data_IF_492213836781
#
_entry.id   IF_492213836781
#
_cell.length_a   1.000
_cell.length_b   1.000
_cell.length_c   1.000
_cell.angle_alpha   90.00
_cell.angle_beta   90.00
_cell.angle_gamma   90.00
#
_symmetry.space_group_name_H-M   'P 1'
#
loop_
_entity.id
_entity.type
_entity.pdbx_description
1 polymer ?
#
# COMPACT_ATOMS: atom_id res chain seq x y z
N UNK A 1 10.34 35.08 -73.87
CA UNK A 1 10.86 33.86 -72.83
C UNK A 1 10.87 33.83 -71.54
N UNK A 2 9.35 33.58 -70.86
CA UNK A 2 9.09 33.08 -69.28
C UNK A 2 9.36 31.85 -69.10
N UNK A 3 10.03 32.19 -67.71
CA UNK A 3 10.57 31.03 -67.10
C UNK A 3 9.39 30.79 -66.16
N UNK A 4 8.28 29.64 -65.60
CA UNK A 4 7.58 29.39 -64.76
C UNK A 4 8.35 28.63 -64.26
N UNK A 5 8.48 29.33 -62.38
CA UNK A 5 8.42 28.14 -61.42
C UNK A 5 7.74 27.65 -60.83
N UNK A 6 7.98 26.44 -60.85
CA UNK A 6 7.17 25.48 -60.49
C UNK A 6 7.38 25.36 -58.87
N UNK A 7 6.43 25.78 -57.84
CA UNK A 7 6.83 25.20 -56.53
C UNK A 7 5.53 24.25 -55.66
N UNK A 8 6.44 23.43 -55.59
CA UNK A 8 6.09 21.91 -55.36
C UNK A 8 5.97 22.13 -53.66
N UNK A 9 4.38 21.79 -53.50
CA UNK A 9 4.12 22.05 -51.52
C UNK A 9 4.68 20.76 -51.40
N UNK A 10 5.48 20.40 -50.19
CA UNK A 10 5.52 18.91 -49.25
C UNK A 10 4.46 18.85 -48.03
N UNK A 11 3.46 18.38 -48.42
CA UNK A 11 2.31 17.98 -47.48
C UNK A 11 3.10 17.09 -46.84
N UNK A 12 3.77 17.65 -45.15
CA UNK A 12 4.20 16.20 -44.13
C UNK A 12 3.55 16.05 -43.36
N UNK A 13 2.98 14.53 -43.64
CA UNK A 13 2.00 13.80 -42.61
C UNK A 13 2.77 14.07 -41.32
N UNK A 14 2.50 14.82 -40.08
CA UNK A 14 2.84 14.14 -38.67
C UNK A 14 1.93 13.00 -38.50
N UNK A 15 2.53 11.70 -38.35
CA UNK A 15 2.04 10.59 -38.07
C UNK A 15 2.30 10.55 -36.22
N UNK A 16 1.42 10.99 -35.32
CA UNK A 16 1.28 11.10 -34.08
C UNK A 16 1.52 9.80 -33.59
N UNK A 17 2.59 9.16 -33.11
CA UNK A 17 2.43 7.82 -32.44
C UNK A 17 1.80 7.91 -31.24
N UNK A 18 0.34 7.38 -31.31
CA UNK A 18 -0.25 6.90 -29.92
C UNK A 18 0.75 6.51 -28.93
N UNK A 19 1.48 6.57 -28.42
CA UNK A 19 2.27 5.78 -27.30
C UNK A 19 1.56 5.67 -26.36
N UNK A 20 0.77 4.29 -26.50
CA UNK A 20 0.34 3.13 -25.63
C UNK A 20 1.14 2.71 -24.63
N UNK A 21 1.24 3.19 -23.44
CA UNK A 21 2.17 2.62 -22.52
C UNK A 21 1.29 1.15 -21.81
N UNK A 22 2.29 0.07 -22.22
CA UNK A 22 2.33 -0.91 -22.68
C UNK A 22 2.85 -1.47 -21.30
N UNK A 23 2.36 -1.97 -20.50
CA UNK A 23 2.99 -2.99 -19.22
C UNK A 23 3.96 -3.27 -20.33
N UNK A 24 5.27 -3.18 -19.51
CA UNK A 24 6.68 -3.60 -19.77
C UNK A 24 6.97 -4.83 -19.42
N UNK A 25 6.53 -6.10 -20.44
CA UNK A 25 7.19 -7.71 -20.03
C UNK A 25 8.78 -7.54 -19.86
N UNK A 26 9.29 -7.62 -18.39
CA UNK A 26 10.77 -7.46 -17.97
C UNK A 26 11.63 -8.51 -19.31
N UNK A 27 12.78 -8.46 -19.35
CA UNK A 27 13.46 -9.03 -20.28
C UNK A 27 13.97 -10.58 -20.35
N UNK A 28 13.63 -10.80 -18.72
CA UNK A 28 13.65 -11.94 -18.27
C UNK A 28 12.17 -12.80 -18.43
N UNK A 29 11.42 -12.33 -19.09
CA UNK A 29 9.82 -12.79 -18.80
C UNK A 29 9.39 -13.32 -18.12
N UNK A 30 9.80 -12.88 -16.73
CA UNK A 30 8.52 -12.34 -15.08
C UNK A 30 7.52 -11.58 -15.28
N UNK A 31 6.59 -12.40 -14.99
CA UNK A 31 5.26 -11.34 -15.07
C UNK A 31 5.34 -10.48 -13.65
N UNK A 32 4.20 -9.41 -13.91
CA UNK A 32 3.60 -8.39 -12.84
C UNK A 32 3.03 -9.43 -12.37
N UNK A 33 2.88 -9.47 -10.81
CA UNK A 33 1.98 -10.42 -10.47
C UNK A 33 1.15 -9.00 -9.45
N UNK A 34 -0.34 -9.56 -9.23
CA UNK A 34 -0.88 -8.94 -8.31
C UNK A 34 -1.37 -10.18 -7.26
N UNK A 35 -1.22 -9.73 -5.95
CA UNK A 35 -1.89 -10.56 -4.73
C UNK A 35 -2.36 -9.95 -3.97
N UNK A 36 -3.70 -10.39 -3.34
CA UNK A 36 -4.73 -10.01 -2.35
C UNK A 36 -5.27 -11.07 -1.57
N UNK A 37 -5.70 -10.59 -0.36
CA UNK A 37 -5.85 -11.99 0.68
C UNK A 37 -7.59 -11.66 0.51
N UNK A 38 -7.76 -13.01 0.87
CA UNK A 38 -9.65 -13.01 1.59
C UNK A 38 -9.65 -12.46 2.59
N UNK A 39 -8.98 -12.46 3.41
CA UNK A 39 -8.94 -12.04 4.76
C UNK A 39 -10.59 -12.96 5.55
N UNK A 40 -10.87 -14.02 4.95
CA UNK A 40 -11.51 -14.90 5.46
C UNK A 40 -11.25 -15.05 7.08
N UNK A 41 -12.58 -15.20 7.89
CA UNK A 41 -12.09 -15.16 9.62
C UNK A 41 -11.50 -16.91 9.38
N UNK A 42 -12.37 -17.95 8.73
CA UNK A 42 -12.22 -19.30 8.84
C UNK A 42 -10.87 -20.07 8.73
N UNK A 43 -10.64 -19.57 6.69
CA UNK A 43 -9.71 -19.67 6.19
C UNK A 43 -8.85 -19.00 5.48
N UNK A 44 -8.02 -17.97 5.76
CA UNK A 44 -7.31 -16.95 4.72
C UNK A 44 -6.69 -17.58 4.16
N UNK A 45 -6.72 -16.68 2.50
CA UNK A 45 -6.10 -17.45 1.52
C UNK A 45 -5.80 -16.03 0.64
N UNK A 46 -4.79 -16.34 -0.26
CA UNK A 46 -3.91 -15.24 -1.30
C UNK A 46 -4.82 -15.96 -2.06
N UNK A 47 -5.09 -14.78 -3.56
CA UNK A 47 -4.92 -14.88 -4.86
C UNK A 47 -4.12 -14.08 -6.08
N UNK A 48 -3.68 -14.63 -6.67
CA UNK A 48 -2.59 -14.30 -7.46
C UNK A 48 -2.68 -14.00 -8.72
N UNK A 49 -2.77 -12.76 -9.24
CA UNK A 49 -3.79 -12.76 -10.65
C UNK A 49 -2.08 -12.05 -11.18
N UNK A 50 -2.28 -12.52 -12.54
CA UNK A 50 -1.74 -11.89 -13.94
C UNK A 50 -1.80 -9.93 -14.26
N UNK A 51 -1.05 -9.03 -13.83
CA UNK A 51 -1.75 -8.16 -13.84
C UNK A 51 -2.17 -7.50 -15.34
N UNK A 52 -1.15 -8.15 -16.26
CA UNK A 52 -1.48 -7.76 -17.75
C UNK A 52 -2.94 -8.61 -18.59
N UNK A 53 -3.00 -9.89 -18.04
CA UNK A 53 -4.06 -10.67 -18.63
C UNK A 53 -5.52 -10.70 -17.33
N UNK A 54 -4.84 -9.78 -16.34
CA UNK A 54 -5.99 -10.38 -15.30
C UNK A 54 -6.24 -11.44 -14.98
N UNK A 55 -5.85 -12.62 -15.09
CA UNK A 55 -6.23 -13.82 -15.21
C UNK A 55 -5.84 -14.32 -13.53
N UNK A 56 -6.97 -14.81 -13.15
CA UNK A 56 -6.23 -15.95 -11.21
C UNK A 56 -5.57 -17.03 -11.99
N UNK A 57 -4.40 -16.82 -11.59
CA UNK A 57 -2.97 -17.83 -11.48
C UNK A 57 -3.21 -18.42 -10.27
N UNK A 58 -3.29 -17.94 -9.27
CA UNK A 58 -3.33 -19.13 -8.12
C UNK A 58 -4.63 -18.79 -6.95
N UNK A 59 -4.97 -19.79 -6.22
CA UNK A 59 -5.28 -19.09 -4.98
C UNK A 59 -4.71 -20.40 -4.35
N UNK A 60 -3.91 -19.76 -3.15
CA UNK A 60 -3.28 -20.18 -1.60
C UNK A 60 -3.46 -20.50 -0.45
N UNK A 61 -3.59 -21.22 0.06
CA UNK A 61 -3.77 -21.22 1.68
C UNK A 61 -2.64 -20.34 2.69
N UNK A 62 -3.16 -19.61 3.22
CA UNK A 62 -2.32 -18.57 4.01
C UNK A 62 -1.87 -19.36 5.44
N UNK A 63 -2.54 -20.48 5.63
CA UNK A 63 -2.38 -21.60 6.75
C UNK A 63 -2.97 -20.98 8.19
N UNK A 64 -3.87 -20.04 7.66
CA UNK A 64 -4.34 -19.20 8.92
C UNK A 64 -5.87 -18.56 8.83
N UNK A 65 -6.07 -18.04 9.98
CA UNK A 65 -7.41 -16.86 9.36
C UNK A 65 -7.33 -15.81 9.83
N UNK A 66 -8.00 -15.08 8.54
CA UNK A 66 -8.21 -13.77 8.61
C UNK A 66 -9.01 -12.30 9.45
N UNK A 67 -9.71 -12.02 9.12
CA UNK A 67 -10.72 -11.15 10.19
C UNK A 67 -10.03 -9.98 10.46
N UNK A 68 -9.10 -8.95 9.56
CA UNK A 68 -8.34 -7.68 10.28
C UNK A 68 -9.21 -6.91 9.24
N UNK A 69 -10.16 -6.10 10.09
CA UNK A 69 -10.72 -5.15 9.70
C UNK A 69 -10.13 -3.30 9.96
N UNK A 70 -10.66 -2.36 9.29
CA UNK A 70 -10.32 -1.19 9.01
C UNK A 70 -8.44 -1.05 9.17
N UNK A 71 -7.76 -1.58 7.95
CA UNK A 71 -6.30 -1.51 8.14
C UNK A 71 -5.55 -1.80 7.34
N UNK A 72 -4.88 -1.22 6.51
CA UNK A 72 -3.67 -1.19 5.32
C UNK A 72 -2.89 -1.86 5.35
N UNK A 73 -2.28 -1.81 4.55
CA UNK A 73 -1.18 -2.81 4.05
C UNK A 73 -1.00 -4.16 4.84
N UNK A 74 -2.35 -4.93 4.87
CA UNK A 74 -2.31 -6.49 5.51
C UNK A 74 -1.65 -7.43 4.53
N UNK A 75 -0.99 -6.82 3.37
CA UNK A 75 0.14 -7.94 2.49
C UNK A 75 1.19 -6.96 2.06
N UNK A 76 2.08 -7.07 2.24
CA UNK A 76 3.06 -6.38 1.54
C UNK A 76 4.43 -7.38 1.12
N UNK A 77 4.91 -7.26 -0.49
CA UNK A 77 6.28 -7.47 -1.22
C UNK A 77 7.75 -6.87 -0.58
N UNK A 78 8.38 -7.76 -0.89
CA UNK A 78 10.27 -7.76 -0.59
C UNK A 78 10.54 -7.67 -1.71
N UNK A 79 11.30 -7.11 -2.49
CA UNK A 79 12.14 -7.46 -3.75
C UNK A 79 11.65 -8.15 -4.88
N UNK A 80 10.59 -7.84 -4.79
CA UNK A 80 9.50 -8.62 -5.89
C UNK A 80 9.66 -10.61 -5.39
N UNK A 81 10.25 -10.58 -4.28
CA UNK A 81 10.54 -12.11 -3.70
C UNK A 81 9.55 -12.69 -2.90
N UNK A 82 9.62 -11.99 -1.95
CA UNK A 82 8.70 -12.69 -0.72
C UNK A 82 7.29 -11.95 -0.86
N UNK A 83 6.11 -12.31 -0.30
CA UNK A 83 4.94 -11.76 0.06
C UNK A 83 4.60 -12.09 1.74
N UNK A 84 4.58 -11.42 2.88
CA UNK A 84 4.16 -11.27 3.79
C UNK A 84 2.66 -11.17 4.14
N UNK A 85 1.40 -11.73 4.54
CA UNK A 85 0.56 -11.68 4.77
C UNK A 85 -0.11 -12.10 6.22
N UNK A 86 -0.73 -11.30 6.68
CA UNK A 86 -1.71 -11.02 7.81
C UNK A 86 -2.76 -11.96 8.29
N UNK A 87 -2.37 -12.80 8.97
CA UNK A 87 -3.38 -13.64 9.66
C UNK A 87 -3.65 -13.57 10.95
N UNK A 88 -4.91 -12.26 11.18
CA UNK A 88 -5.29 -11.72 12.49
C UNK A 88 -5.67 -12.91 13.31
N UNK A 89 -6.81 -13.54 13.01
CA UNK A 89 -7.69 -14.41 13.79
C UNK A 89 -6.56 -15.37 14.26
N UNK A 90 -5.47 -15.76 13.71
CA UNK A 90 -4.37 -16.61 13.73
C UNK A 90 -3.05 -16.34 14.60
N UNK A 91 -3.20 -15.02 14.77
CA UNK A 91 -1.69 -14.22 15.31
C UNK A 91 -0.47 -14.74 14.60
N UNK A 92 -0.32 -14.69 13.43
CA UNK A 92 0.57 -14.97 13.22
C UNK A 92 0.63 -14.43 11.33
N UNK A 93 1.78 -14.42 10.70
CA UNK A 93 2.06 -14.08 9.62
C UNK A 93 2.74 -15.05 8.77
N UNK A 94 1.96 -15.38 6.99
CA UNK A 94 2.04 -15.93 6.29
C UNK A 94 3.51 -15.70 5.29
N UNK A 95 4.06 -16.05 4.90
CA UNK A 95 5.25 -15.93 4.30
C UNK A 95 5.37 -16.98 3.29
N UNK A 96 5.13 -16.34 1.89
CA UNK A 96 5.43 -16.79 0.57
C UNK A 96 6.46 -15.99 0.11
N UNK A 97 7.26 -17.04 -1.10
CA UNK A 97 8.15 -16.77 -1.48
C UNK A 97 8.28 -16.90 -3.53
N UNK A 98 8.59 -15.99 -4.27
CA UNK A 98 8.01 -15.92 -5.66
C UNK A 98 9.14 -17.06 -6.48
N UNK A 99 8.88 -18.23 -7.32
CA UNK A 99 9.41 -19.10 -8.08
C UNK A 99 8.89 -18.74 -9.75
N UNK A 100 9.95 -17.77 -10.02
CA UNK A 100 9.24 -17.41 -11.27
C UNK A 100 7.69 -16.64 -11.46
N UNK A 101 6.83 -17.33 -11.96
CA UNK A 101 5.60 -16.63 -12.01
C UNK A 101 5.04 -17.05 -11.20
N UNK A 102 5.14 -18.00 -9.84
CA UNK A 102 4.35 -18.38 -9.21
C UNK A 102 4.94 -18.54 -7.62
N UNK A 103 3.84 -18.37 -6.63
CA UNK A 103 4.03 -17.98 -5.11
C UNK A 103 4.06 -19.24 -4.88
N UNK A 104 5.28 -19.64 -4.18
CA UNK A 104 5.07 -20.98 -2.70
C UNK A 104 4.88 -20.44 -1.51
N UNK A 105 3.86 -21.41 -0.61
CA UNK A 105 4.33 -20.95 0.74
C UNK A 105 5.28 -21.55 1.15
N UNK A 106 6.01 -20.46 2.15
CA UNK A 106 7.18 -20.95 2.85
C UNK A 106 7.06 -20.78 4.39
N UNK A 107 6.73 -20.44 5.38
CA UNK A 107 6.50 -20.31 6.75
C UNK A 107 5.06 -19.67 7.13
N UNK A 108 4.94 -20.00 8.13
CA UNK A 108 4.51 -18.70 9.21
C UNK A 108 5.15 -18.62 10.20
N UNK A 109 5.04 -17.59 10.32
CA UNK A 109 6.11 -16.62 11.44
C UNK A 109 5.06 -15.99 12.99
N UNK A 110 4.85 -16.62 13.67
CA UNK A 110 3.50 -16.37 15.26
C UNK A 110 4.32 -14.79 15.47
N UNK A 111 3.15 -14.05 16.04
CA UNK A 111 3.48 -12.29 16.46
C UNK A 111 2.56 -12.46 17.98
N UNK A 112 3.25 -11.61 18.70
CA UNK A 112 2.96 -11.06 19.94
C UNK A 112 1.46 -10.73 19.89
N UNK A 113 0.83 -10.39 18.95
CA UNK A 113 -0.65 -9.55 19.43
C UNK A 113 -0.90 -9.69 17.47
N UNK A 114 -2.42 -10.11 17.66
CA UNK A 114 -3.09 -10.46 16.65
C UNK A 114 -2.89 -8.95 15.15
N UNK A 115 -1.98 -9.45 14.41
CA UNK A 115 -1.50 -8.74 13.21
C UNK A 115 -2.32 -8.01 12.63
N UNK A 116 -2.41 -7.08 12.03
CA UNK A 116 -2.78 -5.86 11.39
C UNK A 116 -2.38 -5.36 10.01
N UNK A 117 -0.82 -5.09 9.83
CA UNK A 117 -0.38 -4.46 9.10
C UNK A 117 1.57 -5.15 8.92
N UNK A 118 2.02 -4.82 7.97
CA UNK A 118 3.37 -5.30 7.80
C UNK A 118 4.26 -4.44 6.43
N UNK A 119 5.34 -4.26 6.76
CA UNK A 119 6.10 -3.64 6.18
C UNK A 119 7.54 -4.64 6.45
N UNK A 120 8.12 -4.18 4.80
CA UNK A 120 9.46 -4.85 5.25
C UNK A 120 10.45 -3.36 4.87
N UNK A 121 11.73 -3.60 5.62
CA UNK A 121 12.86 -2.58 5.15
C UNK A 121 13.59 -2.70 5.94
N UNK A 122 14.70 -2.10 6.19
CA UNK A 122 15.98 -2.11 6.89
C UNK A 122 16.48 -3.45 7.37
N UNK A 123 16.71 -4.80 6.74
CA UNK A 123 16.40 -6.09 6.47
C UNK A 123 15.79 -6.40 7.85
N UNK A 124 14.19 -6.33 7.64
CA UNK A 124 13.55 -6.62 8.67
C UNK A 124 12.47 -6.96 8.87
N UNK A 125 11.24 -7.92 8.66
CA UNK A 125 9.48 -7.81 8.43
C UNK A 125 9.38 -7.24 9.63
N UNK A 126 8.77 -5.90 9.52
CA UNK A 126 7.56 -5.44 10.78
C UNK A 126 6.35 -5.77 10.85
N UNK A 127 6.01 -6.28 11.87
CA UNK A 127 4.24 -6.45 12.29
C UNK A 127 4.10 -5.74 12.54
N UNK A 128 2.73 -4.95 12.89
CA UNK A 128 2.04 -4.18 14.14
C UNK A 128 0.65 -4.96 13.58
N UNK A 129 0.49 -5.70 15.46
CA UNK A 129 -0.32 -6.04 15.48
C UNK A 129 -1.31 -5.43 16.56
N UNK A 130 -2.24 -5.72 17.32
CA UNK A 130 -3.39 -5.28 17.86
C UNK A 130 -2.97 -3.93 18.94
N UNK A 131 -1.90 -4.30 19.91
CA UNK A 131 -1.63 -4.14 20.67
C UNK A 131 0.12 -3.87 21.04
N UNK A 132 1.39 -4.26 19.88
CA UNK A 132 2.56 -4.60 19.58
C UNK A 132 2.93 -4.03 17.78
N UNK A 133 4.02 -4.00 18.09
CA UNK A 133 5.13 -4.02 17.29
C UNK A 133 5.78 -4.82 16.90
N UNK A 134 6.02 -6.07 16.70
CA UNK A 134 7.25 -6.91 16.41
C UNK A 134 8.48 -6.78 14.84
N UNK A 135 9.59 -6.94 15.63
CA UNK A 135 10.64 -6.75 14.35
C UNK A 135 10.95 -7.87 14.16
N UNK A 136 10.91 -8.98 13.09
CA UNK A 136 12.04 -9.73 12.53
C UNK A 136 12.69 -9.79 11.44
N UNK A 137 13.85 -10.56 11.63
CA UNK A 137 15.15 -10.40 11.39
C UNK A 137 15.00 -10.70 9.55
N UNK A 138 15.52 -10.49 8.66
CA UNK A 138 14.98 -10.72 7.29
C UNK A 138 16.75 -11.19 6.93
N UNK A 139 17.13 -12.44 6.66
CA UNK A 139 18.01 -13.13 6.06
C UNK A 139 18.17 -13.59 5.11
N UNK A 140 19.34 -13.23 3.78
CA UNK A 140 19.23 -13.94 2.21
C UNK A 140 17.49 -14.45 2.23
N UNK A 141 16.81 -13.38 2.31
CA UNK A 141 15.30 -13.40 1.47
C UNK A 141 14.70 -14.21 2.29
N UNK A 142 14.86 -14.79 3.74
CA UNK A 142 14.13 -15.60 4.44
C UNK A 142 13.61 -14.49 5.65
N UNK A 143 12.35 -14.88 6.46
CA UNK A 143 12.20 -14.26 7.66
C UNK A 143 12.33 -15.15 9.01
N UNK A 144 13.33 -14.81 9.72
CA UNK A 144 13.81 -15.33 10.37
C UNK A 144 12.87 -15.47 12.28
N UNK A 145 13.80 -15.29 13.40
CA UNK A 145 13.07 -14.76 14.56
C UNK A 145 12.12 -13.12 14.97
N UNK A 146 11.56 -13.28 16.04
CA UNK A 146 11.31 -11.92 16.57
C UNK A 146 12.78 -11.21 17.24
N UNK A 147 13.42 -10.23 16.67
CA UNK A 147 14.50 -9.83 17.55
C UNK A 147 14.11 -8.48 17.96
N UNK A 148 12.91 -8.15 17.99
CA UNK A 148 12.34 -6.87 18.97
C UNK A 148 10.57 -6.85 19.31
N UNK A 149 10.41 -6.39 20.25
CA UNK A 149 8.72 -6.23 20.09
C UNK A 149 8.60 -4.83 21.34
N UNK A 150 7.92 -3.76 20.68
CA UNK A 150 7.60 -3.09 21.24
C UNK A 150 5.21 -2.54 21.94
N UNK A 151 5.02 -2.17 22.63
CA UNK A 151 3.92 -1.80 23.15
C UNK A 151 3.42 -0.47 22.37
N UNK A 152 2.45 -0.73 21.27
CA UNK A 152 1.69 0.36 20.89
C UNK A 152 0.81 1.59 22.58
N UNK A 153 0.55 2.58 21.92
CA UNK A 153 0.37 3.68 22.98
C UNK A 153 -0.53 4.48 22.23
N UNK A 154 -1.02 5.41 22.61
CA UNK A 154 -2.27 6.46 22.82
C UNK A 154 -1.30 7.82 22.99
N UNK A 155 -1.32 9.02 22.76
CA UNK A 155 -0.73 10.41 23.11
C UNK A 155 -1.13 10.40 24.49
N UNK A 156 -2.43 10.26 25.12
CA UNK A 156 -2.72 9.96 26.24
C UNK A 156 -2.06 9.30 27.23
N UNK A 157 -1.50 8.00 27.16
CA UNK A 157 -0.90 7.24 27.41
C UNK A 157 -2.01 5.99 27.17
N UNK A 158 -1.33 4.69 27.52
CA UNK A 158 -1.99 3.42 27.71
C UNK A 158 -2.64 2.95 26.27
N UNK A 159 -2.91 1.55 26.47
CA UNK A 159 -3.25 1.18 25.59
C UNK A 159 -4.12 1.11 24.05
N UNK A 160 -3.85 1.05 23.04
CA UNK A 160 -5.01 1.25 21.91
C UNK A 160 -6.09 0.38 22.21
N UNK A 161 -7.21 0.92 22.46
CA UNK A 161 -8.55 0.11 21.85
C UNK A 161 -8.46 -1.22 20.93
N UNK A 162 -8.68 -2.30 20.42
CA UNK A 162 -9.53 -2.87 19.92
C UNK A 162 -9.65 -2.74 18.55
N UNK A 163 -8.80 -3.01 17.50
CA UNK A 163 -9.28 -2.04 15.93
C UNK A 163 -8.59 -0.78 15.64
N UNK A 164 -7.85 -0.35 16.63
CA UNK A 164 -7.16 0.92 16.50
C UNK A 164 -5.82 0.50 15.40
N UNK A 165 -5.43 -0.01 15.23
CA UNK A 165 -4.08 0.02 14.81
C UNK A 165 -4.60 -0.75 13.27
N UNK A 166 -3.65 0.74 12.19
CA UNK A 166 -4.16 0.79 11.27
C UNK A 166 -3.03 0.72 10.26
N UNK A 167 -1.47 1.01 9.85
CA UNK A 167 -0.89 0.23 9.40
C UNK A 167 0.70 0.84 9.88
N UNK A 168 1.67 -0.22 9.57
CA UNK A 168 2.95 0.07 10.12
C UNK A 168 3.54 0.77 9.04
N UNK A 169 4.79 1.31 9.16
CA UNK A 169 6.07 1.00 7.52
C UNK A 169 7.44 2.05 8.52
N UNK A 170 8.11 1.53 7.92
CA UNK A 170 9.49 2.47 8.23
C UNK A 170 9.70 3.81 7.30
N UNK A 171 10.06 4.91 8.26
CA UNK A 171 10.20 6.16 7.33
C UNK A 171 11.78 6.15 7.26
N UNK A 172 12.66 5.71 8.11
CA UNK A 172 14.00 5.91 8.08
C UNK A 172 14.46 4.68 8.26
N UNK A 173 15.92 4.68 8.49
CA UNK A 173 16.90 3.62 8.52
C UNK A 173 16.41 3.36 10.52
N UNK A 174 16.42 4.76 11.27
CA UNK A 174 16.23 4.55 12.78
C UNK A 174 14.32 5.14 12.98
N UNK A 175 13.60 5.01 12.08
CA UNK A 175 12.74 5.43 12.77
C UNK A 175 10.90 4.37 11.86
N UNK A 176 10.25 4.21 12.59
CA UNK A 176 9.33 3.57 12.39
C UNK A 176 7.56 4.28 12.89
N UNK A 177 6.52 4.44 11.56
CA UNK A 177 5.43 4.66 12.14
C UNK A 177 5.04 3.64 12.57
N UNK A 178 3.28 3.68 13.43
CA UNK A 178 2.28 2.98 13.54
C UNK A 178 1.16 3.85 13.37
N UNK A 179 0.54 4.50 12.83
CA UNK A 179 -1.20 4.74 12.59
C UNK A 179 -2.23 4.36 13.72
N UNK A 180 -2.71 4.62 14.24
CA UNK A 180 -3.64 4.44 15.44
C UNK A 180 -5.13 5.04 14.79
N UNK A 181 -6.30 4.42 14.75
CA UNK A 181 -7.32 5.24 14.64
C UNK A 181 -8.15 5.38 16.01
N UNK A 182 -8.27 6.54 16.88
CA UNK A 182 -9.05 5.84 18.18
C UNK A 182 -10.23 7.01 18.37
N UNK A 183 -10.82 6.24 17.33
CA UNK A 183 -12.26 6.95 16.95
C UNK A 183 -13.44 6.77 18.59
N UNK A 184 -13.78 8.04 18.80
CA UNK A 184 -14.11 9.33 18.36
C UNK A 184 -13.17 10.04 18.61
N UNK A 185 -12.00 9.52 19.41
CA UNK A 185 -10.91 10.17 19.77
C UNK A 185 -10.05 10.89 19.24
N UNK A 186 -8.89 11.62 18.83
CA UNK A 186 -8.20 12.08 17.53
C UNK A 186 -7.37 10.69 17.00
N UNK A 187 -7.08 10.52 17.52
CA UNK A 187 -6.35 9.31 17.07
C UNK A 187 -4.41 9.51 16.84
N UNK A 188 -3.61 8.54 16.91
CA UNK A 188 -1.93 8.82 17.41
C UNK A 188 -1.51 8.09 16.32
N UNK A 189 -0.29 8.90 16.37
CA UNK A 189 0.54 8.61 15.00
C UNK A 189 1.94 8.07 16.21
N UNK A 190 2.12 6.84 16.57
CA UNK A 190 3.32 5.92 17.63
C UNK A 190 4.42 6.02 16.66
N UNK A 191 5.91 6.89 16.84
CA UNK A 191 7.03 6.68 16.37
C UNK A 191 7.90 6.07 17.43
N UNK A 192 8.62 5.13 16.98
CA UNK A 192 9.01 3.95 17.35
C UNK A 192 10.78 3.77 16.80
N UNK A 193 11.88 4.32 17.97
CA UNK A 193 12.97 3.92 17.85
C UNK A 193 13.48 2.90 17.21
N UNK A 194 14.17 2.94 16.20
CA UNK A 194 14.92 1.42 15.62
C UNK A 194 16.63 1.68 15.99
N UNK A 195 17.12 0.72 16.25
CA UNK A 195 18.43 -0.06 16.55
C UNK A 195 18.96 -0.80 15.15
N UNK A 196 19.57 -0.76 14.25
CA UNK A 196 20.01 -1.14 12.97
C UNK A 196 18.86 -2.13 12.70
N UNK A 197 17.74 -1.94 12.17
CA UNK A 197 16.00 -2.71 11.99
C UNK A 197 15.67 -2.91 13.01
N UNK A 198 16.21 -3.03 14.07
CA UNK A 198 15.63 -3.89 14.92
C UNK A 198 14.45 -2.92 16.19
N UNK A 199 13.49 -3.29 15.96
CA UNK A 199 12.88 -2.40 17.46
C UNK A 199 13.38 -2.37 18.36
N UNK A 200 13.27 -0.92 19.03
CA UNK A 200 14.11 -0.97 20.92
C UNK A 200 13.42 -1.63 22.35
N UNK A 201 12.15 -1.29 22.21
CA UNK A 201 11.30 -2.08 23.50
C UNK A 201 11.53 -0.62 23.80
N UNK A 202 12.12 0.27 23.71
CA UNK A 202 11.50 1.70 24.10
C UNK A 202 10.41 2.38 23.86
N UNK A 203 9.65 2.82 24.69
CA UNK A 203 8.06 3.07 24.26
C UNK A 203 8.14 4.27 23.48
N UNK A 204 7.25 4.03 22.56
CA UNK A 204 6.98 5.02 21.26
C UNK A 204 6.43 6.57 21.54
N UNK A 205 7.17 7.38 20.92
CA UNK A 205 6.38 9.07 20.72
C UNK A 205 5.63 9.38 20.28
N UNK A 206 4.27 9.04 21.00
CA UNK A 206 3.16 8.66 20.08
C UNK A 206 2.42 10.15 20.51
N UNK A 207 2.52 10.87 19.07
CA UNK A 207 1.84 11.73 18.58
C UNK A 207 0.44 12.05 18.20
N UNK A 208 -0.41 13.07 18.82
CA UNK A 208 -1.55 12.88 18.65
C UNK A 208 -1.96 13.64 17.32
N UNK A 209 -3.12 13.15 16.41
CA UNK A 209 -3.51 13.78 15.26
C UNK A 209 -3.53 15.27 15.41
N UNK A 210 -3.03 16.29 14.46
CA UNK A 210 -3.92 17.61 14.52
C UNK A 210 -5.40 18.14 15.13
N UNK A 211 -5.02 19.24 16.03
CA UNK A 211 -6.90 19.50 16.03
C UNK A 211 -7.36 19.86 15.15
N UNK A 212 -9.21 19.45 15.46
CA UNK A 212 -9.89 19.38 14.59
C UNK A 212 -9.76 18.15 13.41
N UNK A 213 -8.57 16.97 14.02
CA UNK A 213 -8.70 15.98 12.75
C UNK A 213 -8.82 14.69 13.16
N UNK A 214 -9.18 13.82 12.43
CA UNK A 214 -9.36 12.52 12.96
C UNK A 214 -8.88 11.34 12.04
N UNK A 215 -8.73 10.30 12.87
CA UNK A 215 -8.12 8.97 12.23
C UNK A 215 -7.27 8.90 11.63
N UNK A 216 -5.95 9.14 11.94
CA UNK A 216 -4.74 8.93 11.56
C UNK A 216 -5.24 7.22 10.93
N UNK A 217 -4.45 7.20 9.25
CA UNK A 217 -4.90 5.59 9.17
C UNK A 217 -3.94 5.20 8.20
N UNK A 218 -4.33 5.23 7.07
CA UNK A 218 -2.86 4.69 5.74
C UNK A 218 -2.43 6.00 5.31
N UNK A 219 -1.13 5.89 5.15
CA UNK A 219 0.09 6.66 5.11
C UNK A 219 1.60 6.16 3.73
N UNK A 220 1.50 6.79 2.89
CA UNK A 220 3.27 7.34 2.08
C UNK A 220 4.01 7.84 2.52
N UNK A 221 5.65 6.84 2.04
CA UNK A 221 6.76 7.37 2.81
C UNK A 221 7.48 8.04 1.34
N UNK A 222 7.82 8.92 1.90
CA UNK A 222 9.25 9.21 1.25
C UNK A 222 10.16 9.23 1.60
N UNK A 223 11.31 9.38 0.44
CA UNK A 223 12.72 9.03 1.15
C UNK A 223 13.89 10.27 1.79
N UNK A 224 13.13 11.35 1.77
CA UNK A 224 13.65 12.09 3.11
C UNK A 224 12.98 12.09 4.46
N UNK A 225 12.47 10.96 4.76
CA UNK A 225 11.89 10.25 6.00
C UNK A 225 10.38 11.02 6.23
N UNK A 226 9.45 12.09 5.13
CA UNK A 226 8.48 12.29 5.53
C UNK A 226 7.25 11.56 5.00
N UNK A 227 5.85 11.72 6.02
CA UNK A 227 4.97 10.66 5.48
C UNK A 227 4.33 11.44 5.19
N UNK A 228 3.00 11.15 4.51
CA UNK A 228 1.77 11.61 4.34
C UNK A 228 0.62 10.46 4.47
N UNK A 229 0.02 11.22 5.74
CA UNK A 229 -0.97 10.91 6.35
C UNK A 229 -2.45 10.52 6.01
N UNK A 230 -3.24 9.86 6.03
CA UNK A 230 -4.80 10.08 5.94
C UNK A 230 -5.20 9.84 7.22
N UNK A 231 -5.93 11.39 7.00
CA UNK A 231 -6.83 11.35 8.33
C UNK A 231 -8.14 11.43 8.09
N UNK A 232 -8.52 10.73 8.15
CA UNK A 232 -9.78 9.45 7.22
C UNK A 232 -10.70 9.95 7.33
N UNK A 233 -11.19 10.67 9.24
CA UNK A 233 -12.57 10.47 9.08
C UNK A 233 -13.02 12.41 9.26
N UNK A 234 -11.83 13.16 9.15
CA UNK A 234 -12.01 14.71 8.83
C UNK A 234 -11.69 15.28 7.73
N UNK A 235 -11.47 13.88 6.54
CA UNK A 235 -11.47 13.93 5.16
C UNK A 235 -10.25 14.78 5.23
N UNK A 236 -9.15 14.86 5.10
CA UNK A 236 -7.91 15.62 4.83
C UNK A 236 -6.74 14.52 5.10
N UNK A 237 -5.27 14.72 4.69
CA UNK A 237 -4.21 14.04 4.67
C UNK A 237 -2.91 15.27 5.47
N UNK A 238 -2.29 14.37 6.24
CA UNK A 238 -1.00 15.07 7.03
C UNK A 238 0.02 15.04 6.63
N UNK A 239 0.43 16.06 6.22
CA UNK A 239 1.97 16.07 6.34
C UNK A 239 2.92 15.90 7.27
N UNK A 240 3.18 14.69 7.38
CA UNK A 240 4.63 14.25 9.36
C UNK A 240 6.13 14.08 8.82
N UNK A 241 6.63 14.67 9.56
CA UNK A 241 8.31 14.65 9.40
C UNK A 241 8.55 15.20 11.08
N UNK A 242 10.02 14.54 10.83
CA UNK A 242 10.50 14.82 12.52
C UNK A 242 10.06 14.65 13.82
N UNK A 243 9.39 13.63 13.84
CA UNK A 243 8.13 13.03 14.75
C UNK A 243 6.90 13.42 15.19
N UNK A 244 6.43 14.72 14.05
CA UNK A 244 5.46 16.05 14.28
C UNK A 244 4.50 16.23 12.64
N UNK A 245 3.68 16.07 12.87
CA UNK A 245 2.58 16.80 11.93
C UNK A 245 2.98 18.09 11.69
N UNK A 246 3.45 19.15 10.23
CA UNK A 246 3.94 20.34 9.93
C UNK A 246 2.75 20.75 9.06
N UNK A 247 1.70 20.21 8.61
CA UNK A 247 0.76 20.46 7.83
C UNK A 247 -0.69 19.54 7.75
N UNK A 248 -1.45 20.60 7.42
CA UNK A 248 -2.55 19.31 7.12
C UNK A 248 -3.20 20.15 5.58
N UNK A 249 -3.49 19.03 4.65
CA UNK A 249 -3.86 19.48 3.22
C UNK A 249 -5.59 18.96 3.11
N UNK A 250 -5.93 19.40 2.76
CA UNK A 250 -7.46 19.43 2.79
C UNK A 250 -7.43 18.25 1.79
N UNK A 251 -8.23 17.25 2.06
CA UNK A 251 -8.69 15.96 0.60
C UNK A 251 -9.16 16.31 -0.31
N UNK A 252 -10.38 16.86 -0.10
CA UNK A 252 -11.50 17.11 -0.89
C UNK A 252 -12.59 16.34 -1.29
N UNK A 253 -12.20 14.64 -0.73
CA UNK A 253 -12.80 13.60 -0.87
C UNK A 253 -13.05 12.78 0.69
N UNK A 254 -14.53 12.44 1.02
CA UNK A 254 -14.97 12.10 1.60
C UNK A 254 -14.35 10.87 2.12
N UNK A 255 -13.68 10.28 3.36
CA UNK A 255 -13.00 9.35 3.58
C UNK A 255 -11.84 9.11 2.73
N UNK A 256 -11.08 9.87 2.84
CA UNK A 256 -9.40 9.14 2.71
C UNK A 256 -9.04 8.26 3.51
N UNK A 257 -8.49 6.85 3.16
CA UNK A 257 -8.12 5.71 3.55
C UNK A 257 -6.84 5.54 3.56
N UNK A 258 -6.70 4.54 2.62
CA UNK A 258 -5.48 4.18 2.15
C UNK A 258 -4.66 4.97 0.76
N UNK A 259 -3.49 5.20 0.99
CA UNK A 259 -2.44 5.35 -0.47
C UNK A 259 -1.39 4.93 -0.70
N UNK A 260 -0.69 4.98 -1.73
CA UNK A 260 0.29 4.29 -2.31
C UNK A 260 1.18 4.91 -2.85
N UNK A 261 2.25 5.27 -2.70
CA UNK A 261 3.07 6.10 -3.79
C UNK A 261 4.07 5.69 -5.05
N UNK A 262 3.77 6.38 -5.96
CA UNK A 262 4.71 5.79 -6.82
C UNK A 262 5.48 6.74 -7.56
N UNK A 263 6.82 6.88 -7.54
CA UNK A 263 7.79 7.82 -7.81
C UNK A 263 7.11 9.25 -6.89
N UNK A 264 6.92 10.43 -7.59
CA UNK A 264 6.32 11.31 -7.60
C UNK A 264 4.78 11.65 -6.89
N UNK A 265 4.17 10.82 -7.61
CA UNK A 265 2.72 10.89 -7.27
C UNK A 265 2.44 10.05 -5.81
N UNK A 266 1.29 10.57 -5.65
CA UNK A 266 0.73 9.79 -4.26
C UNK A 266 -0.75 9.76 -4.76
N UNK A 267 -1.31 8.05 -4.90
CA UNK A 267 -2.74 7.92 -5.25
C UNK A 267 -3.58 7.18 -3.88
N UNK A 268 -4.67 7.92 -3.39
CA UNK A 268 -5.29 8.02 -2.24
C UNK A 268 -6.71 7.34 -2.63
N UNK A 269 -6.95 6.10 -2.01
CA UNK A 269 -8.07 5.39 -1.79
C UNK A 269 -9.31 6.48 -1.44
N UNK A 270 -10.54 6.85 -1.83
CA UNK A 270 -11.25 7.57 -0.91
C UNK A 270 -12.49 6.79 -0.79
N UNK A 271 -12.90 5.73 0.26
CA UNK A 271 -13.80 5.22 0.60
C UNK A 271 -15.20 5.47 0.55
N UNK A 272 -15.41 6.72 1.47
CA UNK A 272 -16.71 7.80 1.09
C UNK A 272 -17.17 8.25 -0.38
N UNK A 273 -16.09 8.65 -1.12
CA UNK A 273 -16.43 9.02 -2.45
C UNK A 273 -16.09 7.99 -3.59
N UNK A 274 -15.87 7.23 -3.17
CA UNK A 274 -15.39 5.86 -3.97
C UNK A 274 -14.77 6.30 -5.31
N UNK A 275 -13.63 7.01 -5.31
CA UNK A 275 -12.78 7.38 -6.47
C UNK A 275 -11.44 7.52 -5.99
N UNK A 276 -10.49 7.51 -6.44
CA UNK A 276 -8.70 7.75 -6.27
C UNK A 276 -8.27 9.17 -6.65
N UNK A 277 -7.92 9.60 -5.61
CA UNK A 277 -7.41 11.34 -5.67
C UNK A 277 -5.55 10.61 -6.27
N UNK A 278 -5.08 11.69 -6.79
CA UNK A 278 -3.70 11.78 -7.23
C UNK A 278 -3.23 13.28 -6.45
N UNK A 279 -2.16 12.96 -5.75
CA UNK A 279 -1.75 14.20 -4.84
C UNK A 279 -0.05 13.68 -6.32
N UNK A 280 0.35 15.16 -5.96
CA UNK A 280 2.48 15.43 -6.47
C UNK A 280 3.21 15.87 -5.33
N UNK A 281 3.92 15.03 -5.17
CA UNK A 281 4.78 15.80 -3.82
C UNK A 281 6.42 14.98 -3.94
N UNK A 282 7.66 15.68 -3.47
CA UNK A 282 8.76 15.41 -3.01
C UNK A 282 8.82 15.66 -1.84
N UNK A 283 8.76 15.00 -0.54
CA UNK A 283 8.58 15.02 0.95
C UNK A 283 8.27 16.70 1.18
N UNK A 284 8.66 17.51 1.22
CA UNK A 284 7.95 18.77 2.58
C UNK A 284 6.87 19.26 1.24
N UNK A 285 6.79 18.75 -0.13
CA UNK A 285 5.67 20.00 -0.70
C UNK A 285 5.04 18.97 -1.34
N UNK A 286 3.92 18.54 -1.14
CA UNK A 286 2.89 17.63 -1.38
C UNK A 286 1.65 18.54 -1.57
N UNK A 287 0.84 18.03 -3.04
CA UNK A 287 -0.61 19.42 -2.99
C UNK A 287 -1.37 17.99 -3.81
N UNK A 288 -2.56 18.34 -3.50
CA UNK A 288 -3.77 17.86 -4.60
C UNK A 288 -3.56 18.48 -5.96
N UNK A 289 -3.32 17.30 -6.91
CA UNK A 289 -3.26 17.33 -8.11
C UNK A 289 -4.52 17.13 -9.33
N UNK A 290 -4.95 16.21 -8.84
CA UNK A 290 -6.50 15.56 -9.32
C UNK A 290 -7.07 14.53 -8.04
N UNK A 291 -8.51 15.46 -7.75
CA UNK A 291 -9.42 15.20 -6.39
C UNK A 291 -10.03 14.01 -6.95
N UNK A 292 -10.25 13.28 -8.53
CA UNK A 292 -11.02 12.44 -8.68
C UNK A 292 -10.50 12.22 -9.96
N UNK A 293 -8.52 11.40 -9.92
CA UNK A 293 -8.31 11.03 -10.86
C UNK A 293 -8.91 9.94 -11.85
N UNK A 294 -9.31 8.80 -10.92
CA UNK A 294 -10.21 7.92 -11.32
C UNK A 294 -11.31 7.07 -10.82
N UNK A 295 -12.66 6.70 -10.90
CA UNK A 295 -13.73 6.37 -10.15
C UNK A 295 -13.07 4.88 -9.91
N UNK A 296 -13.85 4.58 -8.38
CA UNK A 296 -14.05 2.74 -8.39
C UNK A 296 -15.33 2.33 -8.07
N UNK A 297 -15.77 1.82 -9.71
CA UNK A 297 -17.00 1.64 -9.66
C UNK A 297 -18.01 0.49 -9.18
N UNK A 298 -17.36 -0.04 -8.55
CA UNK A 298 -17.72 -1.99 -7.81
C UNK A 298 -18.18 -1.54 -6.37
N UNK A 299 -17.50 -0.35 -5.80
CA UNK A 299 -17.88 -0.54 -4.59
C UNK A 299 -16.76 0.62 -3.50
N UNK A 300 -17.06 1.01 -1.94
CA UNK A 300 -15.86 1.40 -1.27
C UNK A 300 -14.69 0.69 -1.66
N UNK A 301 -13.27 1.72 -1.54
CA UNK A 301 -11.84 1.19 -1.74
C UNK A 301 -11.64 0.65 -0.57
N UNK A 302 -10.81 -0.52 -0.16
CA UNK A 302 -10.68 -1.20 1.16
C UNK A 302 -8.94 -0.91 1.43
N UNK A 303 -8.04 -0.87 -0.14
CA UNK A 303 -6.89 -0.85 0.37
C UNK A 303 -6.43 -0.57 -1.48
N UNK A 304 -5.00 -0.54 -1.20
CA UNK A 304 -4.60 0.14 -2.81
C UNK A 304 -2.96 0.03 -2.69
N UNK A 305 -2.91 -0.63 -3.34
CA UNK A 305 -0.88 -0.54 -4.01
C UNK A 305 -0.15 -0.37 -5.66
N UNK A 306 0.62 0.12 -6.04
CA UNK A 306 0.59 0.74 -7.17
C UNK A 306 2.80 0.27 -7.10
N UNK A 307 2.88 0.03 -8.33
CA UNK A 307 3.76 -0.58 -8.57
C UNK A 307 4.29 -0.52 -10.18
N UNK A 308 5.88 -0.14 -10.54
CA UNK A 308 6.13 -0.74 -12.54
C UNK A 308 4.69 -0.13 -13.12
N UNK A 309 4.26 0.96 -13.07
CA UNK A 309 2.91 1.45 -14.13
C UNK A 309 1.33 0.41 -13.80
N UNK A 310 1.47 -0.08 -12.86
CA UNK A 310 0.05 -0.69 -12.20
C UNK A 310 -0.34 -0.31 -10.97
N UNK A 311 -1.45 0.04 -10.34
CA UNK A 311 -1.75 0.47 -9.38
C UNK A 311 -3.36 -0.25 -9.43
N UNK A 312 -3.33 -0.97 -8.23
CA UNK A 312 -4.22 -2.34 -7.71
C UNK A 312 -4.96 -1.60 -7.17
N UNK A 313 -6.54 -2.13 -6.94
CA UNK A 313 -7.46 -1.40 -5.80
C UNK A 313 -8.46 -2.44 -5.67
N UNK A 314 -8.52 -3.15 -4.23
CA UNK A 314 -9.34 -3.61 -3.78
C UNK A 314 -10.88 -2.99 -3.06
N UNK A 315 -12.24 -2.91 -3.38
CA UNK A 315 -13.13 -2.16 -3.19
C UNK A 315 -14.05 -3.31 -2.56
N UNK A 316 -15.25 -3.13 -1.56
CA UNK A 316 -16.16 -3.70 -0.74
C UNK A 316 -17.56 -3.06 -1.71
N UNK A 317 -18.25 -4.08 -2.67
CA UNK A 317 -18.94 -4.12 -3.00
C UNK A 317 -20.00 -4.44 -2.64
N UNK A 318 -21.65 -4.63 -3.07
CA UNK A 318 -22.86 -5.20 -2.48
C UNK A 318 -22.83 -6.70 -2.79
N UNK A 319 -22.18 -7.25 -1.92
CA UNK A 319 -22.31 -8.37 -0.97
C UNK A 319 -20.80 -9.46 -1.34
N UNK A 320 -19.78 -8.68 -2.26
CA UNK A 320 -18.24 -9.41 -2.90
C UNK A 320 -17.67 -7.74 -2.93
N UNK A 321 -16.37 -8.68 -2.81
CA UNK A 321 -15.20 -7.40 -3.44
C UNK A 321 -14.60 -7.58 -4.38
N UNK A 322 -14.03 -6.85 -5.30
CA UNK A 322 -13.61 -6.71 -6.12
C UNK A 322 -12.38 -6.21 -6.62
N UNK A 323 -11.28 -6.37 -7.29
CA UNK A 323 -10.25 -5.99 -8.13
C UNK A 323 -10.15 -5.07 -9.06
N UNK A 324 -9.95 -3.96 -8.41
CA UNK A 324 -9.81 -3.37 -10.11
C UNK A 324 -8.71 -2.97 -10.27
N UNK A 325 -8.28 -2.60 -11.63
CA UNK A 325 -6.50 -2.84 -12.07
C UNK A 325 -6.42 -1.42 -13.17
N UNK A 326 -5.44 -0.75 -12.59
CA UNK A 326 -5.29 0.59 -13.73
C UNK A 326 -4.37 0.42 -14.03
N UNK A 327 -3.22 0.97 -15.29
CA UNK A 327 -2.37 1.55 -15.64
C UNK A 327 -2.12 2.98 -15.29
N UNK A 328 -0.93 3.49 -14.93
CA UNK A 328 -0.54 4.69 -15.08
C UNK A 328 0.67 5.40 -15.62
N UNK A 329 0.64 6.40 -16.44
CA UNK A 329 1.75 6.71 -17.38
C UNK A 329 2.75 7.64 -16.78
N UNK A 330 3.78 7.95 -16.92
CA UNK A 330 4.99 8.87 -16.53
C UNK A 330 4.41 10.34 -15.80
N UNK A 331 2.85 10.89 -16.34
CA UNK A 331 2.63 11.81 -15.47
C UNK A 331 1.01 11.42 -14.86
N UNK A 332 0.98 10.14 -14.04
CA UNK A 332 0.44 9.23 -13.08
C UNK A 332 -1.29 9.68 -13.65
N UNK A 333 -1.17 9.87 -14.78
CA UNK A 333 -2.54 9.45 -15.19
C UNK A 333 -3.20 7.91 -15.36
N UNK A 334 -4.16 7.69 -14.54
CA UNK A 334 -5.05 6.22 -14.33
C UNK A 334 -5.81 5.89 -15.65
N UNK A 335 -5.64 4.37 -16.32
CA UNK A 335 -6.66 4.22 -17.11
C UNK A 335 -6.65 2.92 -16.96
N UNK A 336 -8.25 2.66 -16.49
CA UNK A 336 -8.26 1.29 -16.48
C UNK A 336 -7.91 -0.16 -17.27
N UNK A 337 -7.40 -0.79 -17.37
CA UNK A 337 -6.92 -2.00 -17.65
C UNK A 337 -7.76 -3.08 -18.31
N UNK A 338 -9.10 -3.11 -17.43
CA UNK A 338 -10.58 -3.79 -18.04
C UNK A 338 -11.60 -3.48 -16.89
N UNK A 339 -13.10 -3.93 -17.11
CA UNK A 339 -13.74 -4.38 -16.26
C UNK A 339 -13.21 -4.70 -14.90
N UNK A 340 -13.47 -4.89 -13.47
CA UNK A 340 -13.55 -5.19 -12.11
C UNK A 340 -13.64 -6.95 -12.45
N UNK A 341 -12.36 -7.24 -11.76
CA UNK A 341 -12.53 -8.76 -11.00
C UNK A 341 -13.22 -8.89 -9.84
N UNK A 342 -14.24 -9.90 -9.83
CA UNK A 342 -14.98 -10.57 -8.99
C UNK A 342 -13.61 -11.11 -7.76
N UNK A 343 -13.80 -10.83 -6.54
CA UNK A 343 -13.07 -11.65 -5.80
C UNK A 343 -13.54 -13.24 -5.13
N UNK A 344 -15.02 -13.04 -5.31
CA UNK A 344 -15.76 -14.15 -4.72
C UNK A 344 -16.01 -13.98 -3.16
N UNK A 345 -15.25 -13.23 -2.62
CA UNK A 345 -15.74 -13.29 -1.11
C UNK A 345 -16.04 -11.17 -0.37
N UNK A 346 -16.61 -11.54 0.63
CA UNK A 346 -17.58 -9.90 0.96
C UNK A 346 -16.49 -8.87 1.35
N UNK A 347 -15.11 -9.61 1.95
CA UNK A 347 -14.77 -8.31 3.25
C UNK A 347 -12.90 -8.90 2.35
N UNK A 348 -12.57 -9.27 1.30
CA UNK A 348 -11.51 -9.32 0.97
C UNK A 348 -10.67 -8.11 1.10
N UNK A 349 -9.45 -7.86 2.03
CA UNK A 349 -8.61 -6.91 1.91
C UNK A 349 -7.09 -7.26 1.66
N UNK A 350 -6.06 -6.11 2.08
CA UNK A 350 -4.56 -6.25 1.13
C UNK A 350 -4.45 -6.49 0.04
N UNK A 351 -3.90 -5.58 -0.96
CA UNK A 351 -3.03 -5.79 -1.95
C UNK A 351 -1.19 -5.63 -1.91
N UNK A 352 -1.09 -6.52 -2.86
CA UNK A 352 0.56 -5.92 -3.36
C UNK A 352 0.84 -6.47 -4.79
N UNK A 353 1.30 -5.27 -5.59
CA UNK A 353 2.14 -5.27 -6.66
C UNK A 353 3.43 -6.00 -6.61
N UNK A 354 3.71 -7.21 -7.02
CA UNK A 354 4.98 -7.53 -7.02
C UNK A 354 6.08 -7.96 -9.22
N UNK A 355 6.41 -6.65 -9.17
CA UNK A 355 7.59 -6.40 -10.33
C UNK A 355 8.28 -7.75 -10.54
N UNK A 356 8.34 -8.23 -12.24
CA UNK A 356 9.85 -8.69 -12.27
C UNK A 356 11.39 -7.76 -11.49
N UNK A 357 12.13 -8.99 -10.90
CA UNK A 357 13.15 -8.38 -10.90
C UNK A 357 14.02 -7.54 -11.45
N UNK A 358 14.18 -6.27 -11.29
CA UNK A 358 15.45 -5.86 -12.17
C UNK A 358 16.77 -6.59 -11.39
N UNK A 359 17.25 -7.55 -12.00
CA UNK A 359 18.71 -8.04 -11.82
C UNK A 359 19.90 -7.06 -11.57
N UNK A 360 19.36 -5.77 -12.40
CA UNK A 360 20.67 -4.51 -12.39
C UNK A 360 21.00 -3.29 -11.25
N UNK A 361 20.57 -4.39 -9.83
CA UNK A 361 20.49 -3.16 -8.82
C UNK A 361 21.41 -4.08 -7.60
N UNK A 362 22.44 -4.70 -8.01
CA UNK A 362 23.25 -5.13 -6.96
C UNK A 362 24.74 -4.30 -7.22
#
# INVERSE_FOLDING_TARGET
MSRRKVFSLIVGVLAFAAGGSGIHASENGERTLIVTMTNDPDANQIRVYDAASRVLLQTLSTYGQGGAGGNARGIKQHDGRLVAVVNNGSNNVAIFRRVGDVLKFDQVVATTSAPVSVDFANDHLYVAGATTVDSFVLRQNAVDWIDGTVDLRLAGGGAPPAGSTAQVGAISATELLVTLKADPDPGTVDVIALDRGRVTGAAPAAVSAPDGTLTPFGFATFPDGTALITLAHSNDDGLFRDGAFKSVIAAGQAASCWMTRAGKYVFVANTGSRTISRLVGTGNNVFVDSLAAAPVPTGSPADIDADSGVLAVIDHGAGQSHLTVFSYNAFGELSPTGPPIAIGVADANGVSILSPRNDDRD
#
